data_IF_116080185482
#
_entry.id   IF_116080185482
#
_cell.length_a   1.000
_cell.length_b   1.000
_cell.length_c   1.000
_cell.angle_alpha   90.00
_cell.angle_beta   90.00
_cell.angle_gamma   90.00
#
_symmetry.space_group_name_H-M   'P 1'
#
loop_
_entity.id
_entity.type
_entity.pdbx_description
1 polymer ?
#
# COMPACT_ATOMS: atom_id res chain seq x y z
N UNK A 1 22.12 -10.36 -0.76
CA UNK A 1 21.46 -9.47 0.39
C UNK A 1 21.89 -8.08 -0.68
N UNK A 2 22.60 -7.50 -1.10
CA UNK A 2 22.67 -6.39 -2.36
C UNK A 2 22.07 -5.77 -3.47
N UNK A 3 21.51 -6.75 -3.61
CA UNK A 3 20.46 -6.36 -4.62
C UNK A 3 18.77 -5.77 -4.15
N UNK A 4 18.61 -5.64 -2.82
CA UNK A 4 17.75 -5.33 -2.35
C UNK A 4 16.37 -6.82 -2.54
N UNK A 5 16.07 -6.47 -1.44
CA UNK A 5 14.15 -7.63 -1.56
C UNK A 5 13.15 -6.67 -1.54
N UNK A 6 12.42 -6.78 -2.04
CA UNK A 6 10.83 -5.83 -2.49
C UNK A 6 9.61 -6.44 -1.88
N UNK A 7 8.73 -6.64 -1.34
CA UNK A 7 7.72 -7.36 -1.09
C UNK A 7 6.24 -6.18 -1.25
N UNK A 8 5.69 -7.20 -1.94
CA UNK A 8 4.07 -6.21 -2.01
C UNK A 8 3.16 -6.94 -1.59
N UNK A 9 2.14 -6.63 -1.03
CA UNK A 9 0.92 -7.47 -0.29
C UNK A 9 -0.21 -7.05 -0.96
N UNK A 10 -1.41 -7.06 -1.06
CA UNK A 10 -2.52 -6.49 -1.69
C UNK A 10 -3.70 -7.46 -1.12
N UNK A 11 -4.88 -7.21 -0.11
CA UNK A 11 -5.83 -7.88 0.03
C UNK A 11 -7.37 -7.27 -0.46
N UNK A 12 -8.01 -7.46 -1.35
CA UNK A 12 -9.06 -6.86 -1.82
C UNK A 12 -10.32 -7.40 -0.62
N UNK A 13 -11.42 -6.60 -0.42
CA UNK A 13 -12.31 -7.62 0.54
C UNK A 13 -13.81 -6.48 0.27
N UNK A 14 -14.45 -6.78 0.08
CA UNK A 14 -15.96 -6.10 0.41
C UNK A 14 -16.49 -6.06 1.45
N UNK A 15 -16.41 -4.51 1.78
CA UNK A 15 -16.77 -3.85 3.78
C UNK A 15 -17.85 -3.94 3.71
N UNK A 16 -19.00 -3.73 2.67
CA UNK A 16 -20.20 -3.51 2.49
C UNK A 16 -21.12 -4.03 1.69
N UNK A 17 -22.19 -4.46 1.49
CA UNK A 17 -23.18 -4.77 0.34
C UNK A 17 -24.59 -4.93 1.31
N UNK A 18 -25.30 -3.80 0.56
CA UNK A 18 -26.94 -3.37 0.72
C UNK A 18 -27.50 -3.71 -0.83
N UNK A 19 -28.40 -4.51 -0.52
CA UNK A 19 -29.27 -4.56 -1.57
C UNK A 19 -30.85 -4.36 -1.44
N UNK A 20 -31.80 -3.73 -2.05
CA UNK A 20 -33.22 -3.63 -1.65
C UNK A 20 -33.84 -3.27 -2.78
N UNK A 21 -34.63 -4.56 -3.36
CA UNK A 21 -35.99 -4.10 -4.87
C UNK A 21 -36.93 -3.66 -3.77
N UNK A 22 -37.28 -2.40 -4.13
CA UNK A 22 -38.67 -1.74 -3.97
C UNK A 22 -39.56 -1.58 -4.94
N UNK A 23 -41.27 -1.96 -4.68
CA UNK A 23 -41.93 -1.80 -5.64
C UNK A 23 -42.26 -0.46 -5.62
N UNK A 24 -42.75 0.48 -7.14
CA UNK A 24 -43.06 1.82 -7.41
C UNK A 24 -44.50 1.80 -7.41
N UNK A 25 -45.46 2.60 -7.74
CA UNK A 25 -46.42 3.02 -7.70
C UNK A 25 -46.66 2.45 -9.09
N UNK A 26 -46.01 2.92 -9.82
CA UNK A 26 -45.84 2.26 -11.43
C UNK A 26 -45.98 1.00 -11.84
N UNK A 27 -45.91 0.12 -10.82
CA UNK A 27 -45.65 -1.49 -10.73
C UNK A 27 -44.25 -2.21 -11.01
N UNK A 28 -43.15 -1.03 -11.32
CA UNK A 28 -41.61 -1.54 -11.80
C UNK A 28 -41.12 -1.66 -10.79
N UNK A 29 -40.18 -2.39 -10.35
CA UNK A 29 -39.03 -2.58 -9.30
C UNK A 29 -37.75 -1.57 -9.64
N UNK A 30 -37.75 -0.86 -8.37
CA UNK A 30 -36.87 0.08 -7.82
C UNK A 30 -35.74 -0.70 -7.14
N UNK A 31 -34.49 -0.98 -7.83
CA UNK A 31 -33.02 -1.29 -7.14
C UNK A 31 -32.51 -0.23 -6.21
N UNK A 32 -31.93 -0.34 -4.64
CA UNK A 32 -31.32 0.16 -4.39
C UNK A 32 -30.32 -0.31 -3.72
N UNK A 33 -28.82 -0.19 -4.39
CA UNK A 33 -28.09 -0.81 -3.88
C UNK A 33 -27.03 0.25 -3.06
N UNK A 34 -26.15 -0.21 -2.26
CA UNK A 34 -24.71 0.30 -1.77
C UNK A 34 -23.61 -1.24 -1.73
N UNK A 35 -22.68 -0.65 -2.13
CA UNK A 35 -21.53 -1.64 -2.47
C UNK A 35 -20.03 -0.76 -1.63
N UNK A 36 -19.70 -1.10 -0.79
CA UNK A 36 -18.47 -0.44 -0.51
C UNK A 36 -17.35 -1.83 -0.38
N UNK A 37 -16.41 -1.31 -1.49
CA UNK A 37 -15.45 -2.27 -1.92
C UNK A 37 -13.83 -1.84 -0.90
N UNK A 38 -13.41 -2.69 -0.25
CA UNK A 38 -11.80 -2.15 0.19
C UNK A 38 -10.72 -2.73 -0.32
N UNK A 39 -9.36 -2.40 -0.73
CA UNK A 39 -8.44 -2.96 -0.79
C UNK A 39 -7.02 -2.13 0.12
N UNK A 40 -6.61 -2.80 0.68
CA UNK A 40 -5.23 -2.82 1.74
C UNK A 40 -4.61 -3.44 1.05
N UNK A 41 -3.50 -2.50 0.58
CA UNK A 41 -2.14 -2.76 0.30
C UNK A 41 -0.85 -2.83 1.46
N UNK A 42 0.09 -2.82 1.34
CA UNK A 42 1.71 -3.04 2.03
C UNK A 42 2.60 -3.36 1.15
N UNK A 43 3.49 -2.15 0.95
CA UNK A 43 4.81 -2.57 0.39
C UNK A 43 6.35 -2.79 1.15
N UNK A 44 7.18 -3.70 1.09
CA UNK A 44 8.17 -3.49 1.73
C UNK A 44 9.26 -3.72 0.49
N UNK A 45 10.41 -2.65 1.22
CA UNK A 45 11.64 -2.62 0.34
C UNK A 45 12.63 -2.60 1.04
N UNK A 46 13.56 -3.21 1.21
CA UNK A 46 15.04 -3.34 2.05
C UNK A 46 15.96 -3.72 1.47
N UNK A 47 17.15 -2.51 1.32
CA UNK A 47 17.82 -2.42 0.96
C UNK A 47 18.99 -3.00 1.24
N UNK A 48 20.30 -3.15 1.25
CA UNK A 48 21.68 -3.10 2.17
C UNK A 48 22.60 -3.21 1.26
N UNK A 49 23.20 -1.97 1.24
CA UNK A 49 24.79 -1.37 1.14
C UNK A 49 25.45 -1.53 1.89
N UNK A 50 26.28 -2.08 1.16
CA UNK A 50 27.94 -2.72 2.19
C UNK A 50 29.19 -1.38 1.46
N UNK A 51 29.84 -0.85 1.99
CA UNK A 51 30.88 -0.20 1.83
C UNK A 51 32.07 -0.63 2.05
N UNK A 52 33.55 -0.80 1.89
CA UNK A 52 33.50 -1.34 0.47
C UNK A 52 33.17 -2.48 -0.14
N UNK A 53 32.46 -2.02 -1.33
CA UNK A 53 31.89 -3.12 -2.47
C UNK A 53 32.59 -4.71 -2.31
N UNK A 54 31.88 -5.72 -1.81
CA UNK A 54 32.76 -6.98 -1.73
C UNK A 54 32.78 -7.27 -2.95
N UNK A 55 34.14 -7.95 -3.51
CA UNK A 55 34.29 -8.74 -4.52
C UNK A 55 33.59 -9.61 -5.52
N UNK A 56 33.10 -9.90 -6.42
CA UNK A 56 32.30 -10.77 -7.36
C UNK A 56 32.43 -12.20 -7.08
N UNK A 57 33.59 -12.68 -6.08
CA UNK A 57 33.55 -13.67 -6.14
C UNK A 57 33.57 -14.66 -4.85
N UNK A 58 32.46 -15.33 -4.18
CA UNK A 58 31.96 -15.78 -3.32
C UNK A 58 32.51 -16.70 -2.60
N UNK A 59 34.25 -16.64 -2.67
CA UNK A 59 35.15 -17.99 -2.25
C UNK A 59 36.42 -17.68 -0.89
N UNK A 60 36.33 -16.30 -1.39
CA UNK A 60 36.93 -15.36 -0.23
C UNK A 60 36.77 -14.58 0.52
N UNK A 61 34.91 -14.62 0.44
CA UNK A 61 34.32 -13.83 2.01
C UNK A 61 35.05 -14.24 3.44
N UNK A 62 35.90 -13.63 3.75
CA UNK A 62 36.32 -13.65 4.89
C UNK A 62 35.79 -12.83 5.62
N UNK A 63 34.96 -13.39 7.16
CA UNK A 63 34.47 -13.01 7.83
C UNK A 63 35.11 -11.51 8.31
N UNK A 64 36.54 -11.50 8.41
CA UNK A 64 37.15 -10.28 8.97
C UNK A 64 37.07 -8.81 8.32
N UNK A 65 36.68 -9.59 6.78
CA UNK A 65 36.32 -8.22 5.35
C UNK A 65 35.14 -7.88 5.84
N UNK A 66 34.11 -8.73 6.03
CA UNK A 66 32.92 -8.34 6.44
C UNK A 66 32.89 -7.35 7.92
N UNK A 67 33.08 -7.68 8.69
CA UNK A 67 33.66 -6.73 10.08
C UNK A 67 34.49 -5.34 9.86
N UNK A 68 35.13 -5.58 9.31
CA UNK A 68 35.82 -3.98 8.75
C UNK A 68 34.37 -3.16 7.83
N UNK A 69 33.77 -3.98 7.25
CA UNK A 69 32.72 -2.97 6.30
C UNK A 69 31.97 -2.25 6.80
N UNK A 70 31.45 -1.05 6.40
CA UNK A 70 29.93 -0.16 6.82
C UNK A 70 29.25 -0.65 6.24
N UNK A 71 28.01 -1.03 7.06
CA UNK A 71 26.78 -1.85 6.66
C UNK A 71 25.82 -0.32 6.87
N UNK A 72 25.34 -0.05 5.65
CA UNK A 72 23.97 0.52 5.77
C UNK A 72 22.70 -0.23 5.63
N UNK A 73 21.62 -0.44 5.94
CA UNK A 73 20.48 -0.95 5.49
C UNK A 73 19.15 0.07 5.64
N UNK A 74 18.64 0.53 4.41
CA UNK A 74 17.37 0.78 4.22
C UNK A 74 16.26 0.00 4.18
N UNK A 75 15.36 0.52 5.27
CA UNK A 75 13.93 -0.11 5.21
C UNK A 75 12.90 0.80 4.61
N UNK A 76 11.70 0.53 3.45
CA UNK A 76 10.71 1.45 3.02
C UNK A 76 9.44 0.92 3.68
N UNK A 77 9.07 1.20 3.86
CA UNK A 77 7.13 0.63 4.21
C UNK A 77 6.20 1.42 3.55
N UNK A 78 5.50 0.82 2.84
CA UNK A 78 4.30 1.77 2.17
C UNK A 78 2.87 1.30 2.67
N UNK A 79 2.54 1.03 3.74
CA UNK A 79 1.28 0.45 4.14
C UNK A 79 0.19 1.40 3.28
N UNK A 80 -0.73 1.29 2.42
CA UNK A 80 -2.00 1.98 1.61
C UNK A 80 -3.47 1.15 1.78
N UNK A 81 -4.71 2.02 1.64
CA UNK A 81 -6.01 1.30 1.44
C UNK A 81 -6.96 2.36 0.92
N UNK A 82 -7.52 1.62 -0.12
CA UNK A 82 -8.22 2.30 -1.07
C UNK A 82 -9.61 1.56 -0.56
N UNK A 83 -10.50 2.45 -0.61
CA UNK A 83 -12.09 2.59 -0.27
C UNK A 83 -12.74 2.84 -1.62
N UNK A 84 -13.68 1.78 -2.25
CA UNK A 84 -14.86 2.39 -3.47
C UNK A 84 -16.06 2.02 -2.91
N UNK A 85 -16.89 3.52 -2.36
CA UNK A 85 -18.43 3.20 -2.35
C UNK A 85 -19.12 3.45 -3.25
N UNK A 86 -20.34 2.23 -3.82
CA UNK A 86 -21.37 3.13 -4.76
C UNK A 86 -22.44 2.62 -4.19
N UNK A 87 -23.56 3.96 -4.65
CA UNK A 87 -24.74 4.00 -4.11
C UNK A 87 -25.58 4.18 -5.28
N UNK A 88 -26.61 3.29 -5.27
CA UNK A 88 -26.92 3.17 -6.61
C UNK A 88 -28.52 3.12 -6.58
N UNK A 89 -29.73 4.05 -6.66
CA UNK A 89 -31.04 4.51 -7.03
C UNK A 89 -31.64 4.22 -8.03
N UNK A 90 -31.82 2.91 -8.87
CA UNK A 90 -33.00 3.18 -9.93
C UNK A 90 -33.88 1.75 -10.55
N UNK A 91 -34.42 2.04 -11.55
CA UNK A 91 -35.16 1.31 -12.11
C UNK A 91 -34.35 0.29 -13.63
N UNK A 92 -34.02 -0.94 -13.24
CA UNK A 92 -33.00 -1.78 -14.00
C UNK A 92 -34.35 -3.12 -14.21
N UNK A 93 -34.94 -2.85 -15.63
CA UNK A 93 -35.60 -3.25 -16.09
C UNK A 93 -35.39 -3.72 -17.96
N UNK A 94 -35.67 -4.84 -17.92
CA UNK A 94 -35.35 -4.83 -20.04
C UNK A 94 -36.63 -4.01 -20.90
N UNK A 95 -37.13 -3.13 -19.67
CA UNK A 95 -37.99 -2.03 -21.30
C UNK A 95 -37.65 -0.42 -20.65
N UNK A 96 -37.17 -0.15 -19.24
CA UNK A 96 -36.58 0.86 -18.63
C UNK A 96 -35.66 0.75 -17.56
N UNK A 97 -34.15 1.88 -18.05
CA UNK A 97 -33.02 1.61 -17.32
C UNK A 97 -32.85 3.24 -17.11
N UNK A 98 -32.99 3.03 -16.08
CA UNK A 98 -33.13 4.78 -15.01
C UNK A 98 -32.64 4.67 -13.99
N UNK A 99 -31.03 4.94 -13.71
CA UNK A 99 -30.19 4.84 -12.32
C UNK A 99 -30.18 6.26 -11.57
N UNK A 100 -30.11 6.88 -10.74
CA UNK A 100 -28.93 7.79 -10.36
C UNK A 100 -27.55 6.99 -9.15
N UNK A 101 -26.24 6.99 -9.40
CA UNK A 101 -25.59 6.37 -8.56
C UNK A 101 -24.84 7.69 -8.06
N UNK A 102 -24.19 7.68 -6.81
CA UNK A 102 -23.12 8.22 -6.26
C UNK A 102 -21.99 7.39 -6.15
N UNK A 103 -21.38 8.08 -6.43
CA UNK A 103 -19.72 7.15 -6.19
C UNK A 103 -18.91 7.83 -5.32
N UNK A 104 -18.14 7.09 -4.66
CA UNK A 104 -17.21 7.45 -3.94
C UNK A 104 -15.62 6.72 -3.61
N UNK A 105 -14.58 7.38 -3.58
CA UNK A 105 -13.35 6.66 -3.87
C UNK A 105 -12.57 7.43 -2.94
N UNK A 106 -12.21 6.66 -1.97
CA UNK A 106 -10.98 7.04 -0.32
C UNK A 106 -9.92 6.12 -0.84
N UNK A 107 -8.62 6.53 -0.82
CA UNK A 107 -7.72 6.62 -0.88
C UNK A 107 -6.79 7.18 0.39
N UNK A 108 -5.85 6.60 0.67
CA UNK A 108 -5.13 6.88 2.28
C UNK A 108 -3.66 5.98 1.78
N UNK A 109 -2.63 6.73 1.71
CA UNK A 109 -1.16 5.82 1.95
C UNK A 109 -0.12 6.57 3.18
N UNK A 110 0.32 5.50 3.44
CA UNK A 110 1.04 6.30 5.09
C UNK A 110 2.60 5.64 4.41
N UNK A 111 3.49 6.35 3.87
CA UNK A 111 4.38 5.75 3.62
C UNK A 111 5.76 5.83 5.19
N UNK A 112 6.46 5.43 4.91
CA UNK A 112 7.71 5.42 6.32
C UNK A 112 9.05 5.01 5.95
N UNK A 113 9.80 5.39 6.26
CA UNK A 113 11.58 5.02 5.70
C UNK A 113 12.07 5.10 6.62
N UNK A 114 12.76 3.82 7.18
CA UNK A 114 13.52 3.58 8.60
C UNK A 114 14.92 3.59 7.50
N UNK A 115 16.20 4.17 7.70
CA UNK A 115 17.59 4.17 7.68
C UNK A 115 18.88 3.79 8.81
N UNK A 116 18.86 2.48 8.42
CA UNK A 116 19.88 1.61 9.72
C UNK A 116 21.30 1.52 9.15
N UNK A 117 22.25 2.86 9.89
CA UNK A 117 23.69 2.66 9.16
C UNK A 117 24.58 2.05 10.23
N UNK A 118 25.30 1.12 10.34
CA UNK A 118 26.15 0.46 11.08
C UNK A 118 27.68 0.52 10.86
N UNK A 119 28.02 1.44 11.72
CA UNK A 119 29.66 1.45 11.14
C UNK A 119 30.27 0.27 12.08
N UNK A 120 30.58 -0.80 11.59
CA UNK A 120 31.20 -1.97 12.46
C UNK A 120 32.93 -1.86 13.16
N UNK A 121 33.76 -1.31 11.85
CA UNK A 121 34.46 -1.03 12.26
C UNK A 121 35.08 0.09 13.71
N UNK A 122 33.63 0.62 13.56
CA UNK A 122 34.10 1.82 14.76
C UNK A 122 32.56 1.65 15.98
N UNK A 123 32.17 0.70 15.72
CA UNK A 123 30.77 0.36 16.75
C UNK A 123 30.11 1.19 16.59
N UNK A 124 30.10 2.21 16.00
CA UNK A 124 28.91 3.36 15.59
C UNK A 124 27.29 2.62 15.04
N UNK A 125 26.15 2.96 15.69
CA UNK A 125 25.18 2.86 15.35
C UNK A 125 24.22 3.63 15.06
N UNK A 126 23.92 4.55 14.19
CA UNK A 126 23.17 5.25 13.45
C UNK A 126 21.51 4.94 13.39
N UNK A 127 20.83 5.24 13.47
CA UNK A 127 19.64 4.99 13.05
C UNK A 127 18.68 6.16 12.75
N UNK A 128 18.25 6.28 11.58
CA UNK A 128 17.30 7.05 11.43
C UNK A 128 15.96 6.49 10.70
N UNK A 129 15.27 7.34 11.85
CA UNK A 129 13.80 7.48 11.84
C UNK A 129 13.53 8.28 10.48
N UNK A 130 13.34 8.10 9.19
CA UNK A 130 12.29 9.08 8.69
C UNK A 130 11.25 8.91 8.91
N UNK A 131 10.67 10.02 9.65
CA UNK A 131 8.83 9.95 8.90
C UNK A 131 8.73 10.73 7.63
N UNK A 132 8.00 10.08 6.73
CA UNK A 132 8.00 10.11 5.07
C UNK A 132 6.77 11.15 5.17
N UNK A 133 7.00 12.64 6.33
CA UNK A 133 6.79 13.52 5.89
C UNK A 133 7.51 14.35 4.30
N UNK A 134 7.42 13.49 3.39
CA UNK A 134 7.26 13.96 2.41
C UNK A 134 5.85 13.66 1.52
N UNK A 135 4.93 14.65 1.66
CA UNK A 135 3.50 14.59 1.45
C UNK A 135 3.83 13.92 -0.11
N UNK A 136 2.67 13.10 -0.31
CA UNK A 136 1.78 12.57 -1.25
C UNK A 136 0.70 13.76 -1.03
N UNK A 137 0.53 14.83 -2.08
CA UNK A 137 -0.27 15.73 -2.00
C UNK A 137 -1.70 15.28 -1.40
N UNK A 138 -2.10 14.21 -1.08
CA UNK A 138 -3.44 13.80 0.00
C UNK A 138 -3.05 12.51 1.05
N UNK A 139 -3.22 12.90 1.87
CA UNK A 139 -2.86 12.12 3.30
C UNK A 139 -4.31 11.12 3.26
N UNK A 140 -5.33 11.70 2.77
CA UNK A 140 -6.49 10.86 2.02
C UNK A 140 -7.29 11.49 1.28
N UNK A 141 -7.17 10.82 -0.48
CA UNK A 141 -8.04 11.51 -1.26
C UNK A 141 -9.50 10.97 -1.66
N UNK A 142 -10.37 12.23 -1.71
CA UNK A 142 -11.76 11.92 -1.91
C UNK A 142 -12.27 12.06 -3.11
N UNK A 143 -12.69 11.45 -4.17
CA UNK A 143 -12.95 11.34 -5.19
C UNK A 143 -13.99 10.91 -5.69
#
# INVERSE_FOLDING_TARGET
MQKGIAFQYAKPLLAAEVRRILPTCLGVPMELGFYTAAVAAAELNIQATVNPTLPEHPETLTLDQVMRSNLQVQAEARPSVALQTFAVIGVNTALIQAAVMAREKVHTALPGKLVVKADLPKGNVKMEVLPAAAVPDHIATVR
#
